data_IF_612034983483
#
_entry.id   IF_612034983483
#
_cell.length_a   1.000
_cell.length_b   1.000
_cell.length_c   1.000
_cell.angle_alpha   90.00
_cell.angle_beta   90.00
_cell.angle_gamma   90.00
#
_symmetry.space_group_name_H-M   'P 1'
#
loop_
_entity.id
_entity.type
_entity.pdbx_description
1 polymer ?
#
# COMPACT_ATOMS: atom_id res chain seq x y z
N UNK A 1 14.00 15.40 -9.25
CA UNK A 1 13.50 13.95 -9.31
C UNK A 1 13.79 13.83 -7.82
N UNK A 2 12.60 12.61 -7.98
CA UNK A 2 12.00 12.11 -6.41
C UNK A 2 11.35 13.43 -5.37
N UNK A 3 10.93 12.65 -4.25
CA UNK A 3 10.68 13.81 -3.44
C UNK A 3 10.97 14.42 -1.73
N UNK A 4 11.42 15.47 -1.67
CA UNK A 4 12.39 15.54 -0.57
C UNK A 4 11.85 15.40 0.77
N UNK A 5 12.32 14.57 1.71
CA UNK A 5 12.27 14.10 2.71
C UNK A 5 12.46 15.09 3.97
N UNK A 6 14.19 15.57 3.65
CA UNK A 6 14.75 16.51 4.87
C UNK A 6 15.76 17.71 3.38
N UNK A 7 16.07 18.45 4.41
CA UNK A 7 16.72 19.58 3.81
C UNK A 7 17.74 18.89 2.68
N UNK A 8 18.45 17.61 3.10
CA UNK A 8 19.47 17.41 2.22
C UNK A 8 18.98 15.94 1.71
N UNK A 9 17.69 15.20 2.28
CA UNK A 9 17.39 14.00 1.73
C UNK A 9 16.38 13.99 0.60
N UNK A 10 16.35 12.99 -0.88
CA UNK A 10 15.46 12.82 -1.55
C UNK A 10 15.06 11.18 -2.02
N UNK A 11 13.62 11.21 -1.65
CA UNK A 11 13.30 9.82 -1.35
C UNK A 11 12.80 9.10 -2.96
N UNK A 12 13.93 8.48 -4.19
CA UNK A 12 13.49 8.44 -5.28
C UNK A 12 12.51 7.18 -5.95
N UNK A 13 12.88 6.12 -4.58
CA UNK A 13 11.93 4.83 -4.95
C UNK A 13 12.42 4.01 -3.57
N UNK A 14 10.88 3.45 -3.30
CA UNK A 14 11.15 1.90 -2.49
C UNK A 14 10.73 0.54 -3.36
N UNK A 15 11.99 -0.22 -2.66
CA UNK A 15 12.01 -1.56 -3.11
C UNK A 15 11.90 -2.83 -2.03
N UNK A 16 10.60 -3.83 -2.68
CA UNK A 16 10.60 -4.82 -2.07
C UNK A 16 9.93 -6.12 -2.92
N UNK A 17 11.26 -6.36 -2.65
CA UNK A 17 11.24 -8.04 -3.72
C UNK A 17 10.86 -7.22 -5.07
N UNK A 18 10.37 -8.07 -5.94
CA UNK A 18 9.41 -7.22 -7.30
C UNK A 18 8.61 -6.36 -7.27
N UNK A 19 8.15 -5.88 -5.86
CA UNK A 19 7.35 -4.54 -5.87
C UNK A 19 8.34 -3.28 -5.91
N UNK A 20 8.08 -2.41 -6.58
CA UNK A 20 8.76 -0.83 -6.15
C UNK A 20 7.79 0.52 -7.15
N UNK A 21 7.88 0.77 -5.72
CA UNK A 21 7.84 2.55 -6.08
C UNK A 21 8.66 3.22 -6.55
N UNK A 22 8.13 4.02 -7.72
CA UNK A 22 8.94 5.26 -7.92
C UNK A 22 8.30 6.72 -7.16
N UNK A 23 9.15 7.53 -6.76
CA UNK A 23 8.39 9.21 -6.27
C UNK A 23 9.32 10.15 -7.54
N UNK A 24 8.43 10.72 -7.97
CA UNK A 24 8.27 12.07 -8.47
C UNK A 24 7.75 13.71 -8.07
N UNK A 25 8.30 15.28 -8.31
CA UNK A 25 7.49 15.98 -7.50
C UNK A 25 6.53 16.11 -8.77
N UNK A 26 6.24 16.03 -10.00
CA UNK A 26 5.83 16.39 -11.43
C UNK A 26 5.63 14.83 -12.26
N UNK A 27 5.00 15.37 -13.19
CA UNK A 27 4.34 14.74 -14.88
C UNK A 27 5.58 14.30 -15.77
N UNK A 28 6.81 15.24 -15.68
CA UNK A 28 7.54 15.38 -16.35
C UNK A 28 8.63 14.50 -15.88
N UNK A 29 9.10 14.70 -14.52
CA UNK A 29 9.66 13.98 -13.79
C UNK A 29 9.56 12.38 -13.89
N UNK A 30 8.40 12.27 -13.78
CA UNK A 30 7.22 10.55 -13.48
C UNK A 30 7.46 9.76 -14.82
N UNK A 31 7.67 10.81 -15.90
CA UNK A 31 7.61 10.15 -17.55
C UNK A 31 8.98 9.90 -17.43
N UNK A 32 10.33 10.42 -17.55
CA UNK A 32 11.47 10.40 -17.52
C UNK A 32 12.15 9.14 -16.90
N UNK A 33 11.65 9.14 -15.41
CA UNK A 33 11.88 8.10 -14.18
C UNK A 33 11.21 6.84 -14.91
N UNK A 34 10.15 6.52 -15.47
CA UNK A 34 9.78 5.47 -16.17
C UNK A 34 10.33 4.94 -17.44
N UNK A 35 10.50 5.91 -18.24
CA UNK A 35 11.26 5.57 -19.26
C UNK A 35 12.64 5.17 -18.97
N UNK A 36 13.20 5.61 -18.45
CA UNK A 36 14.48 5.08 -18.10
C UNK A 36 14.42 3.89 -16.95
N UNK A 37 13.66 3.80 -16.58
CA UNK A 37 12.94 2.53 -15.79
C UNK A 37 12.75 1.26 -16.44
N UNK A 38 12.65 1.73 -17.81
CA UNK A 38 12.08 0.72 -18.60
C UNK A 38 13.03 0.45 -19.60
N UNK A 39 14.07 1.42 -19.95
CA UNK A 39 15.29 1.10 -20.67
C UNK A 39 16.17 0.58 -20.09
N UNK A 40 16.90 0.59 -18.17
CA UNK A 40 17.27 -0.16 -17.71
C UNK A 40 17.01 -1.76 -17.68
N UNK A 41 15.52 -2.00 -17.05
CA UNK A 41 14.61 -3.75 -17.47
C UNK A 41 14.70 -3.85 -18.41
N UNK A 42 14.62 -3.36 -19.72
CA UNK A 42 15.32 -4.00 -21.06
C UNK A 42 16.71 -4.61 -21.13
N UNK A 43 17.98 -4.08 -20.40
CA UNK A 43 19.09 -4.50 -20.57
C UNK A 43 19.43 -5.55 -19.81
N UNK A 44 18.28 -5.81 -18.65
CA UNK A 44 18.53 -7.20 -18.01
C UNK A 44 17.23 -8.17 -18.38
N UNK A 45 16.33 -7.68 -19.46
CA UNK A 45 15.90 -8.66 -19.87
C UNK A 45 14.56 -8.85 -19.40
N UNK A 46 14.29 -7.74 -18.64
CA UNK A 46 12.99 -7.42 -17.67
C UNK A 46 12.05 -6.69 -18.12
N UNK A 47 10.86 -6.90 -18.61
CA UNK A 47 9.81 -6.27 -18.83
C UNK A 47 8.93 -4.95 -17.61
N UNK A 48 8.36 -4.02 -17.57
CA UNK A 48 7.21 -3.44 -16.97
C UNK A 48 5.88 -4.18 -16.72
N UNK A 49 5.21 -4.72 -16.58
CA UNK A 49 3.59 -5.29 -16.92
C UNK A 49 3.05 -4.03 -16.74
N UNK A 50 2.57 -3.03 -17.71
CA UNK A 50 1.68 -2.11 -17.42
C UNK A 50 -0.14 -2.44 -17.08
N UNK A 51 -0.07 -3.54 -17.21
CA UNK A 51 -1.37 -3.94 -16.45
C UNK A 51 -1.38 -4.61 -14.71
N UNK A 52 -0.53 -4.64 -14.19
CA UNK A 52 -0.25 -4.49 -13.16
C UNK A 52 0.47 -2.71 -12.24
N UNK A 53 1.00 -2.33 -12.79
CA UNK A 53 1.80 -0.84 -12.85
C UNK A 53 0.59 0.17 -12.93
N UNK A 54 0.26 1.25 -11.62
CA UNK A 54 -0.39 2.06 -11.43
C UNK A 54 0.10 3.54 -10.82
N UNK A 55 -0.31 4.19 -11.68
CA UNK A 55 0.26 5.61 -11.14
C UNK A 55 -1.05 6.57 -10.40
N UNK A 56 -0.33 7.22 -9.26
CA UNK A 56 -1.21 8.05 -8.25
C UNK A 56 -0.86 9.21 -7.89
N UNK A 57 -1.65 10.40 -8.00
CA UNK A 57 -1.16 11.87 -7.64
C UNK A 57 -1.64 11.82 -6.39
N UNK A 58 -1.20 12.62 -5.48
CA UNK A 58 -1.59 12.81 -4.40
C UNK A 58 -1.69 14.76 -4.07
N UNK A 59 -2.56 15.11 -4.06
CA UNK A 59 -3.20 16.59 -3.65
C UNK A 59 -3.05 17.01 -4.62
N UNK A 60 -3.48 16.35 -5.82
CA UNK A 60 -3.96 16.80 -7.47
C UNK A 60 -5.10 15.28 -8.02
N UNK A 61 -5.13 16.07 -9.61
CA UNK A 61 -5.73 15.59 -9.92
C UNK A 61 -4.94 14.83 -11.60
N UNK A 62 -4.97 12.89 -11.55
CA UNK A 62 -3.86 12.97 -12.12
C UNK A 62 -4.92 12.15 -13.38
N UNK A 63 -3.96 11.60 -14.84
CA UNK A 63 -4.65 11.70 -15.57
C UNK A 63 -3.49 10.02 -16.27
N UNK A 64 -4.42 9.27 -16.85
CA UNK A 64 -3.37 7.96 -17.10
C UNK A 64 -2.10 8.61 -17.82
N UNK A 65 -1.16 7.89 -17.74
CA UNK A 65 -0.09 8.16 -18.58
C UNK A 65 0.12 6.97 -19.57
N UNK A 66 0.21 7.73 -20.80
CA UNK A 66 0.64 6.66 -22.10
C UNK A 66 2.18 6.80 -22.77
N UNK A 67 2.49 5.67 -22.60
CA UNK A 67 3.85 5.54 -22.49
C UNK A 67 4.29 5.34 -23.99
N UNK A 68 5.48 5.53 -24.65
CA UNK A 68 6.29 5.60 -26.01
C UNK A 68 5.36 4.00 -26.92
N UNK A 69 5.51 2.99 -26.40
CA UNK A 69 4.82 1.39 -27.11
C UNK A 69 3.47 1.51 -27.33
N UNK A 70 2.63 2.67 -26.67
CA UNK A 70 1.46 2.71 -26.90
C UNK A 70 0.42 2.31 -25.40
N UNK A 71 1.11 1.34 -24.83
CA UNK A 71 1.02 0.84 -23.30
C UNK A 71 0.68 2.25 -22.28
N UNK A 72 -0.46 2.06 -22.03
CA UNK A 72 -1.42 2.78 -20.66
C UNK A 72 -1.22 2.63 -19.44
N UNK A 73 -0.72 3.46 -18.74
CA UNK A 73 -0.34 3.04 -17.22
C UNK A 73 -1.39 4.24 -16.56
N UNK A 74 -2.63 3.31 -15.74
CA UNK A 74 -3.71 3.91 -15.29
C UNK A 74 -3.56 4.70 -14.01
N UNK A 75 -3.94 5.67 -13.70
CA UNK A 75 -4.55 6.71 -12.95
C UNK A 75 -5.37 6.29 -11.73
N UNK A 76 -4.37 5.68 -10.57
CA UNK A 76 -5.65 5.58 -9.41
C UNK A 76 -5.50 6.13 -8.22
N UNK A 77 -6.64 5.93 -7.46
CA UNK A 77 -7.00 7.14 -6.09
C UNK A 77 -6.61 6.16 -4.67
N UNK A 78 -6.34 4.54 -5.02
CA UNK A 78 -5.82 3.72 -3.89
C UNK A 78 -5.01 3.04 -4.87
N UNK A 79 -4.22 2.46 -3.96
CA UNK A 79 -3.20 1.23 -3.99
C UNK A 79 -3.03 0.75 -2.54
N UNK A 80 -2.30 -1.01 -3.59
CA UNK A 80 -2.15 -1.91 -2.46
C UNK A 80 -0.94 -2.32 -2.56
N UNK A 81 -0.02 -0.99 -1.41
CA UNK A 81 1.45 -1.83 -1.05
C UNK A 81 1.70 -2.45 0.00
N UNK A 82 2.41 -3.73 -0.42
CA UNK A 82 2.76 -4.27 0.46
C UNK A 82 1.55 -4.65 1.68
N UNK A 83 0.07 -5.25 1.20
CA UNK A 83 -1.01 -5.50 1.63
C UNK A 83 -1.56 -5.02 2.87
N UNK A 84 -1.02 -2.70 2.28
CA UNK A 84 -1.60 -1.57 3.18
C UNK A 84 -2.32 -0.81 2.14
N UNK A 85 -3.58 -0.56 2.23
CA UNK A 85 -4.37 0.66 1.40
C UNK A 85 -3.89 1.58 1.33
N UNK A 86 -2.99 2.32 0.60
CA UNK A 86 -2.69 3.34 0.16
C UNK A 86 -4.07 4.47 -0.82
N UNK A 87 -3.99 5.46 -0.35
CA UNK A 87 -4.94 6.68 -0.55
C UNK A 87 -4.42 7.87 -1.35
N UNK A 88 -5.00 8.83 -2.31
CA UNK A 88 -4.26 9.78 -2.93
C UNK A 88 -4.27 11.01 -1.93
N UNK A 89 -5.27 10.99 -0.88
CA UNK A 89 -6.07 11.89 0.13
C UNK A 89 -5.10 11.58 1.34
N UNK A 90 -3.81 10.65 1.69
CA UNK A 90 -3.12 10.46 2.73
C UNK A 90 -4.30 10.30 4.08
N UNK A 91 -5.73 9.89 3.61
CA UNK A 91 -6.15 9.45 4.99
C UNK A 91 -5.94 7.67 4.62
N UNK A 92 -5.41 7.26 6.37
CA UNK A 92 -5.82 5.88 6.65
C UNK A 92 -7.12 5.79 6.49
N UNK A 93 -8.49 6.06 6.89
CA UNK A 93 -9.62 5.99 7.25
C UNK A 93 -10.08 4.35 6.38
N UNK A 94 -9.63 4.45 5.08
CA UNK A 94 -9.87 3.31 4.32
C UNK A 94 -9.25 1.83 4.48
N UNK A 95 -8.35 2.23 5.26
CA UNK A 95 -7.35 1.03 5.21
C UNK A 95 -7.81 0.35 6.96
N UNK A 96 -7.84 1.09 7.80
CA UNK A 96 -8.59 0.81 9.53
C UNK A 96 -9.99 0.20 8.91
N UNK A 97 -10.63 0.80 8.35
CA UNK A 97 -12.13 0.20 7.75
C UNK A 97 -11.94 -1.30 7.10
N UNK A 98 -10.87 -1.69 6.19
CA UNK A 98 -10.80 -2.98 5.60
C UNK A 98 -10.16 -3.84 6.99
N UNK A 99 -8.87 -3.71 7.29
CA UNK A 99 -8.37 -4.43 8.60
C UNK A 99 -9.68 -4.34 10.01
N UNK A 100 -10.30 -3.75 10.12
CA UNK A 100 -11.63 -3.80 11.22
C UNK A 100 -12.35 -5.31 10.53
N UNK A 101 -12.52 -4.73 9.17
CA UNK A 101 -13.82 -5.73 8.11
C UNK A 101 -13.17 -7.19 8.22
N UNK A 102 -11.84 -7.12 7.46
CA UNK A 102 -11.01 -8.84 7.89
C UNK A 102 -10.79 -9.50 9.58
N UNK A 103 -10.64 -8.63 10.50
CA UNK A 103 -10.66 -8.92 11.68
C UNK A 103 -12.18 -9.16 12.54
N UNK A 104 -13.23 -8.68 11.91
CA UNK A 104 -14.59 -9.26 11.92
C UNK A 104 -14.57 -10.61 11.28
N UNK A 105 -14.45 -10.71 10.26
CA UNK A 105 -14.32 -12.28 9.37
C UNK A 105 -13.60 -13.58 10.08
N UNK A 106 -12.32 -13.27 10.32
CA UNK A 106 -10.95 -14.04 11.51
C UNK A 106 -11.92 -14.37 12.55
N UNK A 107 -13.09 -13.54 13.17
CA UNK A 107 -13.59 -14.18 14.26
C UNK A 107 -14.74 -14.73 13.97
N UNK A 108 -15.59 -14.17 13.19
CA UNK A 108 -16.38 -15.30 12.85
C UNK A 108 -16.06 -16.88 12.33
N UNK A 109 -14.98 -16.57 11.45
CA UNK A 109 -14.34 -18.15 11.31
C UNK A 109 -13.74 -18.75 12.49
N UNK A 110 -13.44 -17.92 13.14
CA UNK A 110 -12.87 -18.45 14.72
C UNK A 110 -13.72 -19.04 16.11
N UNK A 111 -15.57 -19.10 15.20
CA UNK A 111 -16.62 -18.69 16.80
C UNK A 111 -16.48 -20.17 17.08
N UNK A 112 -16.32 -20.90 16.83
CA UNK A 112 -16.24 -22.77 17.05
C UNK A 112 -15.14 -22.73 18.13
N UNK A 113 -14.26 -22.08 18.34
CA UNK A 113 -12.77 -22.49 19.06
C UNK A 113 -13.18 -21.17 19.98
N UNK A 114 -13.65 -20.09 19.90
CA UNK A 114 -13.50 -19.23 20.80
C UNK A 114 -14.73 -18.87 21.89
N UNK A 115 -16.11 -19.56 21.34
CA UNK A 115 -17.13 -19.61 22.12
C UNK A 115 -17.41 -21.23 22.93
N UNK A 116 -16.29 -21.92 22.50
CA UNK A 116 -16.11 -23.57 22.92
C UNK A 116 -16.11 -23.44 24.73
N UNK A 117 -16.81 -23.85 25.60
CA UNK A 117 -16.85 -23.54 26.78
C UNK A 117 -15.76 -24.65 27.43
N UNK A 118 -15.26 -25.84 26.31
CA UNK A 118 -14.22 -26.86 27.09
C UNK A 118 -12.67 -26.03 26.66
N UNK A 119 -12.89 -25.23 26.07
CA UNK A 119 -11.31 -24.51 25.93
C UNK A 119 -11.04 -23.48 26.73
N UNK A 120 -9.37 -23.89 27.79
CA UNK A 120 -9.14 -22.69 28.29
C UNK A 120 -9.00 -21.72 27.60
N UNK A 121 -9.22 -19.99 28.93
CA UNK A 121 -9.31 -19.17 28.44
C UNK A 121 -8.26 -18.45 27.64
N UNK A 122 -6.91 -18.69 28.55
CA UNK A 122 -5.53 -18.35 27.98
C UNK A 122 -5.30 -18.93 26.54
N UNK A 123 -5.54 -20.13 26.44
CA UNK A 123 -5.97 -20.49 24.53
C UNK A 123 -6.63 -20.02 24.11
N UNK A 124 -7.34 -18.83 24.17
CA UNK A 124 -8.55 -18.46 23.44
C UNK A 124 -7.74 -17.05 23.20
N UNK A 125 -7.12 -16.50 24.31
CA UNK A 125 -6.76 -15.29 24.17
C UNK A 125 -5.19 -15.18 23.01
N UNK A 126 -4.54 -16.09 23.54
CA UNK A 126 -3.33 -16.61 22.46
C UNK A 126 -3.58 -16.68 21.22
N UNK A 127 -4.71 -17.47 21.11
CA UNK A 127 -5.62 -17.64 19.34
C UNK A 127 -5.85 -16.38 19.04
N UNK A 128 -6.59 -15.55 20.04
CA UNK A 128 -7.36 -14.21 19.67
C UNK A 128 -6.44 -13.18 19.00
N UNK A 129 -4.98 -13.18 20.06
CA UNK A 129 -3.76 -12.34 19.64
C UNK A 129 -2.93 -12.55 18.46
N UNK A 130 -2.76 -13.72 17.93
CA UNK A 130 -1.76 -14.37 17.28
C UNK A 130 -2.77 -14.16 16.24
N UNK A 131 -4.18 -14.63 15.72
CA UNK A 131 -4.58 -14.15 14.67
C UNK A 131 -5.22 -12.94 14.56
N UNK A 132 -6.11 -12.61 15.03
CA UNK A 132 -7.50 -11.61 15.24
C UNK A 132 -6.77 -10.02 15.40
N UNK A 133 -5.54 -10.18 16.36
CA UNK A 133 -5.03 -8.89 16.79
C UNK A 133 -4.21 -8.32 15.76
N UNK A 134 -3.44 -9.78 14.84
CA UNK A 134 -2.11 -9.30 14.13
C UNK A 134 -2.93 -8.66 12.24
N UNK A 135 -3.86 -9.44 12.32
CA UNK A 135 -4.84 -9.02 11.36
C UNK A 135 -5.11 -7.88 11.15
N UNK A 136 -5.62 -7.26 12.70
CA UNK A 136 -6.52 -5.96 12.75
C UNK A 136 -5.34 -5.00 13.01
N UNK A 137 -3.98 -5.17 13.28
CA UNK A 137 -3.09 -4.20 13.79
C UNK A 137 -1.73 -4.14 12.66
N UNK A 138 -2.05 -4.68 11.32
CA UNK A 138 -1.09 -5.18 10.42
C UNK A 138 -1.05 -3.65 9.97
N UNK A 139 -0.07 -3.00 9.90
CA UNK A 139 0.58 -1.36 9.22
C UNK A 139 0.08 -0.74 10.24
N UNK A 140 -0.36 -0.65 11.25
CA UNK A 140 -1.15 0.16 12.57
C UNK A 140 0.19 1.15 12.66
N UNK A 141 1.04 0.97 12.60
CA UNK A 141 2.65 2.37 12.87
C UNK A 141 2.55 3.09 11.60
N UNK A 142 1.01 2.65 10.14
CA UNK A 142 1.30 3.92 9.63
C UNK A 142 0.24 4.82 9.51
N UNK A 143 -0.39 4.60 10.66
CA UNK A 143 -2.22 4.74 10.21
C UNK A 143 -1.90 6.90 11.13
N UNK A 144 -2.37 7.67 10.44
CA UNK A 144 -2.82 8.61 11.09
C UNK A 144 -3.79 8.59 11.84
N UNK A 145 -3.96 8.36 13.16
CA UNK A 145 -4.80 8.96 14.18
C UNK A 145 -4.79 10.37 15.00
N UNK A 146 -6.29 10.83 13.78
CA UNK A 146 -6.59 12.17 14.31
C UNK A 146 -6.60 12.50 15.69
N UNK A 147 -5.35 13.68 16.24
CA UNK A 147 -5.48 14.23 17.97
C UNK A 147 -7.04 14.37 18.05
N UNK A 148 -7.43 13.89 19.19
CA UNK A 148 -8.61 14.38 19.79
C UNK A 148 -8.91 15.35 19.79
N UNK A 149 -9.26 16.77 19.17
CA UNK A 149 -9.35 17.90 19.67
C UNK A 149 -10.32 17.78 21.01
N UNK A 150 -9.18 18.32 22.45
CA UNK A 150 -10.09 18.48 23.57
C UNK A 150 -11.11 19.11 24.07
#
# INVERSE_FOLDING_TARGET
MGIQINSSDHLYSLNFADDQIIFAEDDNDINYMIRKLKEEYENWGLKINPSKTEYMVVGGVGKDIELEDGSVIKCCSTYNYLGTKVSNEGSSALEIQQRVQKGKIAIRQLHSILWNKTINKDVKRMIYKTIVESIVLYGAELWEIPKRSE
#
